data_IF_030007162294
#
_entry.id   IF_030007162294
#
_cell.length_a   1.000
_cell.length_b   1.000
_cell.length_c   1.000
_cell.angle_alpha   90.00
_cell.angle_beta   90.00
_cell.angle_gamma   90.00
#
_symmetry.space_group_name_H-M   'P 1'
#
loop_
_entity.id
_entity.type
_entity.pdbx_description
1 polymer ?
#
# COMPACT_ATOMS: atom_id res chain seq x y z
N UNK A 1 -46.60 -32.49 26.95
CA UNK A 1 -45.31 -31.52 27.26
C UNK A 1 -44.61 -30.86 26.14
N UNK A 2 -44.70 -30.03 25.66
CA UNK A 2 -44.76 -28.94 24.54
C UNK A 2 -43.23 -28.21 24.13
N UNK A 3 -42.88 -28.52 23.10
CA UNK A 3 -41.68 -27.86 23.03
C UNK A 3 -42.18 -26.33 22.85
N UNK A 4 -41.08 -25.15 22.80
CA UNK A 4 -41.38 -23.76 22.33
C UNK A 4 -40.10 -23.00 22.39
N UNK A 5 -39.71 -22.70 21.19
CA UNK A 5 -38.22 -21.47 20.73
C UNK A 5 -38.18 -20.30 21.75
N UNK A 6 -36.90 -20.23 21.78
CA UNK A 6 -36.72 -19.00 22.23
C UNK A 6 -35.68 -17.97 21.26
N UNK A 7 -36.15 -17.32 20.54
CA UNK A 7 -35.74 -15.99 19.67
C UNK A 7 -36.34 -14.34 19.99
N UNK A 8 -35.56 -13.65 19.88
CA UNK A 8 -36.05 -12.43 19.38
C UNK A 8 -35.58 -11.46 20.54
N UNK A 9 -34.58 -9.84 20.24
CA UNK A 9 -34.75 -8.51 20.72
C UNK A 9 -34.44 -8.34 21.64
N UNK A 10 -33.52 -7.15 21.66
CA UNK A 10 -33.22 -5.62 21.96
C UNK A 10 -33.06 -5.17 23.72
N UNK A 11 -32.34 -4.63 24.20
CA UNK A 11 -32.49 -2.80 24.58
C UNK A 11 -31.99 -2.03 23.37
N UNK A 12 -33.12 -1.10 23.43
CA UNK A 12 -33.67 0.56 24.20
C UNK A 12 -32.58 1.10 24.64
N UNK A 13 -33.17 2.31 24.01
CA UNK A 13 -32.60 3.51 24.16
C UNK A 13 -32.72 4.50 25.46
N UNK A 14 -31.78 5.50 26.15
CA UNK A 14 -32.31 6.65 26.70
C UNK A 14 -31.00 7.47 26.95
N UNK A 15 -31.19 8.46 26.68
CA UNK A 15 -31.02 10.04 26.79
C UNK A 15 -29.29 10.86 27.03
N UNK A 16 -29.03 11.83 26.32
CA UNK A 16 -30.10 12.75 26.84
C UNK A 16 -30.14 13.87 25.46
N UNK A 17 -31.29 14.71 24.91
CA UNK A 17 -30.92 15.84 23.96
C UNK A 17 -30.62 17.09 24.75
N UNK A 18 -29.94 18.11 23.81
CA UNK A 18 -30.01 19.38 24.14
C UNK A 18 -30.79 20.10 23.42
N UNK A 19 -32.25 20.66 23.95
CA UNK A 19 -32.75 21.75 23.36
C UNK A 19 -32.51 23.08 23.34
N UNK A 20 -32.35 23.53 22.37
CA UNK A 20 -32.18 24.99 22.35
C UNK A 20 -33.75 25.97 21.82
N UNK A 21 -33.82 26.75 22.99
CA UNK A 21 -34.72 27.68 22.69
C UNK A 21 -33.92 28.94 23.32
N UNK A 22 -34.41 30.08 22.31
CA UNK A 22 -34.31 31.46 22.21
C UNK A 22 -34.68 32.44 22.90
N UNK A 23 -34.33 33.24 23.72
CA UNK A 23 -35.05 34.64 24.25
C UNK A 23 -34.35 35.56 24.54
N UNK A 24 -34.40 36.80 23.83
CA UNK A 24 -33.89 38.14 23.92
C UNK A 24 -33.62 39.45 25.36
N UNK A 25 -32.48 39.69 25.13
CA UNK A 25 -32.28 41.03 25.65
C UNK A 25 -32.60 40.91 27.51
N UNK A 26 -31.43 41.59 28.29
CA UNK A 26 -30.64 42.78 28.29
C UNK A 26 -30.03 42.71 29.79
N UNK A 27 -28.56 44.11 29.33
CA UNK A 27 -27.73 44.78 29.88
C UNK A 27 -27.28 44.40 31.62
N UNK A 28 -26.24 44.57 31.46
CA UNK A 28 -25.08 45.08 32.19
C UNK A 28 -24.34 44.28 33.47
N UNK A 29 -23.01 45.19 33.04
CA UNK A 29 -21.91 44.68 34.16
C UNK A 29 -20.97 43.87 34.64
N UNK A 30 -19.83 43.99 34.59
CA UNK A 30 -18.71 43.86 35.67
C UNK A 30 -18.86 44.65 36.68
N UNK A 31 -17.68 44.52 38.03
CA UNK A 31 -16.81 43.77 37.63
C UNK A 31 -16.76 43.29 38.91
N UNK A 32 -15.18 42.06 39.30
CA UNK A 32 -13.95 42.44 40.95
C UNK A 32 -13.86 40.84 41.27
N UNK A 33 -12.92 40.83 41.49
CA UNK A 33 -11.74 39.67 42.16
C UNK A 33 -12.33 39.04 43.56
N UNK A 34 -12.46 37.64 43.87
CA UNK A 34 -11.71 37.05 45.10
C UNK A 34 -11.29 36.11 44.62
N UNK A 35 -10.10 36.06 45.36
CA UNK A 35 -9.40 34.37 45.89
C UNK A 35 -10.18 33.54 46.56
N UNK A 36 -10.01 32.35 46.00
CA UNK A 36 -10.19 31.18 46.98
C UNK A 36 -9.18 29.36 46.32
N UNK A 37 -8.37 29.66 47.06
CA UNK A 37 -7.28 28.24 46.91
C UNK A 37 -8.47 27.22 47.89
N UNK A 38 -8.62 25.87 47.40
CA UNK A 38 -8.33 24.32 48.08
C UNK A 38 -8.42 23.49 47.40
N UNK A 39 -7.20 22.60 47.55
CA UNK A 39 -6.80 21.58 46.35
C UNK A 39 -8.25 20.46 46.55
N UNK A 40 -8.44 19.90 45.22
CA UNK A 40 -8.36 18.51 45.17
C UNK A 40 -7.59 18.42 43.85
N UNK A 41 -6.87 16.96 44.13
CA UNK A 41 -6.49 16.25 43.39
C UNK A 41 -6.60 15.95 41.81
N UNK A 42 -5.13 15.87 41.21
CA UNK A 42 -3.93 15.04 40.51
C UNK A 42 -5.25 14.81 38.97
N UNK A 43 -4.59 15.40 38.47
CA UNK A 43 -4.95 14.63 36.25
C UNK A 43 -3.48 15.19 36.08
N UNK A 44 -2.36 14.34 35.93
CA UNK A 44 -1.45 14.34 35.10
C UNK A 44 -1.55 14.66 33.39
N UNK A 45 -1.95 15.71 33.38
CA UNK A 45 -1.72 16.37 31.65
C UNK A 45 -0.37 16.69 31.31
N UNK A 46 -0.28 15.43 30.53
CA UNK A 46 1.35 15.80 29.90
C UNK A 46 1.14 16.77 28.95
N UNK A 47 1.25 18.14 28.79
CA UNK A 47 2.08 18.53 27.70
C UNK A 47 3.12 18.33 27.06
N UNK A 48 3.19 17.66 25.70
CA UNK A 48 4.16 17.76 25.06
C UNK A 48 4.03 18.84 24.68
N UNK A 49 4.58 20.22 24.90
CA UNK A 49 4.81 20.84 24.20
C UNK A 49 6.25 21.04 23.27
N UNK A 50 6.16 20.21 22.00
CA UNK A 50 7.21 20.97 21.16
C UNK A 50 7.58 22.20 21.57
N UNK A 51 9.28 22.09 21.74
CA UNK A 51 9.49 23.75 21.28
C UNK A 51 9.46 24.29 19.98
N UNK A 52 8.77 25.68 19.97
CA UNK A 52 8.90 26.77 19.11
C UNK A 52 10.21 26.98 19.64
N UNK A 53 11.03 27.09 17.70
CA UNK A 53 11.72 27.77 17.52
C UNK A 53 12.64 26.97 16.37
N UNK A 54 12.10 27.39 15.04
CA UNK A 54 13.68 27.73 13.81
C UNK A 54 12.72 27.90 12.51
N UNK A 55 13.04 29.59 12.38
CA UNK A 55 12.53 30.52 11.29
C UNK A 55 11.45 30.37 10.34
N UNK A 56 10.69 31.48 10.14
CA UNK A 56 9.69 31.36 9.07
C UNK A 56 10.46 32.29 7.47
N UNK A 57 10.93 30.63 7.50
CA UNK A 57 11.30 31.17 5.29
C UNK A 57 11.02 29.37 5.27
N UNK A 58 9.71 28.62 5.12
CA UNK A 58 9.44 27.29 4.32
C UNK A 58 8.58 27.90 3.58
N UNK A 59 8.17 28.20 2.01
CA UNK A 59 7.04 28.47 1.35
C UNK A 59 5.81 27.10 1.91
N UNK A 60 4.50 27.41 1.82
CA UNK A 60 3.55 26.72 1.53
C UNK A 60 3.55 25.75 0.09
N UNK A 61 4.25 24.40 0.37
CA UNK A 61 4.13 23.81 -0.69
C UNK A 61 2.38 22.60 -0.34
N UNK A 62 1.66 23.50 0.28
CA UNK A 62 0.47 23.35 0.32
C UNK A 62 -0.24 22.56 -1.30
N UNK A 63 0.34 21.52 -1.62
CA UNK A 63 -0.68 20.87 -2.92
C UNK A 63 -1.91 20.93 -2.49
N UNK A 64 -2.76 21.51 -3.67
CA UNK A 64 -4.48 21.84 -3.19
C UNK A 64 -5.26 20.49 -3.37
N UNK A 65 -5.78 19.92 -2.47
CA UNK A 65 -6.43 19.34 -2.36
C UNK A 65 -7.74 18.81 -3.68
N UNK A 66 -7.47 18.08 -4.58
CA UNK A 66 -8.47 17.94 -5.59
C UNK A 66 -9.72 16.98 -5.00
N UNK A 67 -10.61 17.79 -5.72
CA UNK A 67 -12.16 16.98 -5.91
C UNK A 67 -12.17 15.68 -6.65
N UNK A 68 -12.96 15.33 -6.20
CA UNK A 68 -13.29 13.86 -6.82
C UNK A 68 -13.09 13.54 -8.76
N UNK A 69 -13.90 14.46 -9.14
CA UNK A 69 -13.78 14.77 -10.54
C UNK A 69 -12.92 15.01 -11.20
N UNK A 70 -11.23 15.46 -10.61
CA UNK A 70 -10.37 16.04 -11.14
C UNK A 70 -9.35 14.84 -10.61
N UNK A 71 -9.21 14.19 -9.59
CA UNK A 71 -8.91 13.05 -9.38
C UNK A 71 -9.11 11.99 -9.52
N UNK A 72 -10.46 11.29 -10.09
CA UNK A 72 -10.34 10.68 -10.88
C UNK A 72 -10.54 10.62 -12.21
N UNK A 73 -10.30 11.73 -13.26
CA UNK A 73 -9.80 11.93 -14.54
C UNK A 73 -8.52 12.36 -14.11
N UNK A 74 -7.74 12.63 -13.80
CA UNK A 74 -5.73 12.14 -13.19
C UNK A 74 -5.89 10.87 -13.83
N UNK A 75 -6.47 9.98 -12.57
CA UNK A 75 -6.25 8.38 -12.55
C UNK A 75 -6.47 8.00 -14.22
N UNK A 76 -7.64 8.39 -14.65
CA UNK A 76 -8.04 8.15 -16.16
C UNK A 76 -6.99 7.86 -17.23
N UNK A 77 -6.09 9.57 -16.57
CA UNK A 77 -5.42 9.91 -17.77
C UNK A 77 -4.28 8.98 -17.23
N UNK A 78 -3.37 8.36 -16.32
CA UNK A 78 -2.88 7.92 -15.77
C UNK A 78 -2.33 6.22 -16.65
N UNK A 79 -3.58 5.97 -16.02
CA UNK A 79 -4.02 4.58 -16.65
C UNK A 79 -3.38 3.76 -17.73
N UNK A 80 -3.39 4.12 -18.70
CA UNK A 80 -3.19 4.04 -19.92
C UNK A 80 -1.41 4.07 -19.90
N UNK A 81 -1.04 4.78 -19.42
CA UNK A 81 0.85 4.68 -18.97
C UNK A 81 1.01 3.56 -18.19
N UNK A 82 0.13 3.41 -16.61
CA UNK A 82 0.52 2.87 -16.24
C UNK A 82 0.43 1.11 -17.67
N UNK A 83 -0.51 0.80 -18.50
CA UNK A 83 -0.64 -0.37 -18.84
C UNK A 83 0.79 -0.28 -19.71
N UNK A 84 1.28 1.23 -20.45
CA UNK A 84 2.37 1.28 -20.82
C UNK A 84 3.37 0.78 -20.34
N UNK A 85 3.91 1.32 -19.20
CA UNK A 85 4.75 0.93 -18.61
C UNK A 85 4.96 -0.34 -18.63
N UNK A 86 4.05 -1.48 -18.61
CA UNK A 86 4.70 -3.07 -18.78
C UNK A 86 4.59 -3.12 -19.67
N UNK A 87 4.14 -2.68 -20.85
CA UNK A 87 3.41 -3.14 -22.32
C UNK A 87 5.53 -2.73 -23.18
N UNK A 88 6.20 -1.59 -22.43
CA UNK A 88 7.87 -1.84 -22.99
C UNK A 88 8.79 -2.41 -22.57
N UNK A 89 8.54 -3.68 -21.28
CA UNK A 89 9.06 -4.87 -21.31
C UNK A 89 8.56 -5.66 -22.58
N UNK A 90 7.14 -5.57 -22.83
CA UNK A 90 6.29 -6.90 -23.36
C UNK A 90 7.11 -6.42 -25.44
N UNK A 91 7.28 -5.27 -25.41
CA UNK A 91 6.99 -5.06 -27.05
C UNK A 91 8.70 -5.26 -27.60
N UNK A 92 9.85 -4.87 -26.85
CA UNK A 92 11.43 -5.55 -27.36
C UNK A 92 11.65 -6.84 -27.60
N UNK A 93 10.79 -7.54 -26.22
CA UNK A 93 10.77 -9.14 -26.32
C UNK A 93 10.31 -9.75 -27.13
N UNK A 94 8.94 -9.44 -27.56
CA UNK A 94 7.72 -10.02 -28.81
C UNK A 94 8.65 -9.62 -30.13
N UNK A 95 9.55 -8.73 -30.11
CA UNK A 95 10.22 -7.81 -31.88
C UNK A 95 11.62 -9.61 -31.91
N UNK A 96 12.09 -9.53 -31.26
CA UNK A 96 13.44 -10.12 -31.14
C UNK A 96 13.21 -11.43 -30.89
N UNK A 97 12.39 -12.10 -30.27
CA UNK A 97 11.97 -13.59 -29.32
C UNK A 97 10.30 -13.79 -29.66
N UNK A 98 10.04 -15.38 -29.41
CA UNK A 98 8.61 -15.65 -29.34
C UNK A 98 8.16 -15.43 -27.91
N UNK A 99 6.90 -14.85 -27.96
CA UNK A 99 5.91 -14.79 -27.08
C UNK A 99 5.48 -16.13 -26.34
N UNK A 100 5.75 -16.35 -25.56
CA UNK A 100 5.49 -17.44 -24.45
C UNK A 100 4.64 -17.33 -23.23
N UNK A 101 3.05 -17.55 -23.68
CA UNK A 101 2.48 -17.52 -22.67
C UNK A 101 1.75 -18.38 -21.87
N UNK A 102 2.18 -19.50 -21.77
CA UNK A 102 2.85 -20.18 -20.65
C UNK A 102 3.67 -19.71 -19.54
N UNK A 103 4.58 -19.37 -19.54
CA UNK A 103 5.38 -18.29 -18.72
C UNK A 103 4.51 -17.31 -17.71
N UNK A 104 3.79 -17.01 -18.77
CA UNK A 104 3.10 -15.22 -18.47
C UNK A 104 2.14 -15.59 -17.98
N UNK A 105 1.40 -16.38 -18.42
CA UNK A 105 0.61 -17.03 -17.73
C UNK A 105 0.61 -17.68 -15.65
N UNK A 106 1.48 -18.44 -16.11
CA UNK A 106 2.24 -18.97 -14.66
C UNK A 106 2.21 -17.74 -14.02
N UNK A 107 3.04 -16.88 -14.59
CA UNK A 107 3.33 -15.41 -13.62
C UNK A 107 2.54 -15.18 -12.99
N UNK A 108 0.81 -14.65 -13.60
CA UNK A 108 -0.03 -14.47 -12.90
C UNK A 108 -0.96 -14.78 -11.78
N UNK A 109 -0.91 -16.43 -12.51
CA UNK A 109 -1.06 -17.53 -11.64
C UNK A 109 -0.47 -17.32 -10.01
N UNK A 110 1.36 -17.17 -10.06
CA UNK A 110 1.95 -17.53 -9.11
C UNK A 110 1.53 -16.10 -7.94
N UNK A 111 1.49 -15.16 -8.81
CA UNK A 111 1.19 -13.85 -8.03
C UNK A 111 -0.24 -14.21 -7.12
N UNK A 112 -1.22 -14.39 -8.32
CA UNK A 112 -2.62 -14.33 -7.64
C UNK A 112 -2.41 -15.26 -6.08
N UNK A 113 -1.78 -16.49 -6.77
CA UNK A 113 -1.51 -17.77 -5.59
C UNK A 113 -0.64 -17.09 -4.11
N UNK A 114 0.28 -16.72 -4.28
CA UNK A 114 0.79 -15.51 -2.98
C UNK A 114 0.21 -14.78 -2.22
N UNK A 115 -0.82 -14.24 -3.34
CA UNK A 115 -2.36 -13.03 -3.07
C UNK A 115 -3.52 -13.97 -1.76
N UNK A 116 -3.75 -14.87 -2.29
CA UNK A 116 -4.82 -15.71 -1.92
C UNK A 116 -4.34 -16.87 -0.39
N UNK A 117 -2.74 -17.08 -0.42
CA UNK A 117 -2.14 -17.47 0.86
C UNK A 117 -1.96 -16.18 1.88
N UNK A 118 -1.87 -14.91 1.78
CA UNK A 118 -1.39 -14.35 2.66
C UNK A 118 -2.66 -13.90 3.54
N UNK A 119 -3.62 -13.95 3.36
CA UNK A 119 -4.86 -14.05 4.43
C UNK A 119 -5.32 -15.29 5.31
N UNK A 120 -5.00 -16.40 4.70
CA UNK A 120 -5.18 -17.53 5.64
C UNK A 120 -4.18 -17.70 6.57
N UNK A 121 -3.08 -16.86 5.71
CA UNK A 121 -1.85 -16.52 7.16
C UNK A 121 -1.75 -15.21 8.28
N UNK A 122 -2.23 -14.45 7.36
CA UNK A 122 -3.08 -13.48 8.43
C UNK A 122 -3.99 -14.17 9.85
N UNK A 123 -5.15 -14.59 9.26
CA UNK A 123 -5.67 -15.13 9.47
C UNK A 123 -5.27 -16.32 11.14
N UNK A 124 -4.86 -16.99 10.57
CA UNK A 124 -3.55 -18.28 11.41
C UNK A 124 -3.07 -17.15 12.63
N UNK A 125 -1.97 -16.36 12.28
CA UNK A 125 -1.83 -15.39 12.63
C UNK A 125 -2.32 -14.54 14.43
N UNK A 126 -3.04 -13.31 13.82
CA UNK A 126 -4.04 -13.31 14.38
C UNK A 126 -4.95 -14.28 15.34
N UNK A 127 -5.14 -15.20 15.50
CA UNK A 127 -5.84 -16.50 15.65
C UNK A 127 -4.77 -17.07 16.89
N UNK A 128 -3.71 -17.53 16.39
CA UNK A 128 -2.52 -17.56 16.91
C UNK A 128 -2.08 -17.08 18.71
N UNK A 129 -1.46 -15.36 18.19
CA UNK A 129 -1.03 -14.80 18.80
C UNK A 129 -1.58 -14.15 19.57
N UNK A 130 -3.02 -13.99 19.67
CA UNK A 130 -3.87 -12.57 19.74
C UNK A 130 -3.51 -11.49 20.41
N UNK A 131 -2.35 -10.87 19.03
CA UNK A 131 -1.62 -9.80 19.36
C UNK A 131 -2.43 -8.25 18.20
N UNK A 132 -2.39 -6.94 19.00
CA UNK A 132 -3.19 -5.98 17.87
C UNK A 132 -1.99 -5.62 16.88
N UNK A 133 -3.12 -4.85 15.95
CA UNK A 133 -2.58 -4.55 14.50
C UNK A 133 -1.52 -4.45 14.34
N UNK A 134 -0.79 -2.93 14.85
CA UNK A 134 0.20 -2.37 14.55
C UNK A 134 1.66 -3.38 14.14
N UNK A 135 1.85 -4.45 15.14
CA UNK A 135 2.89 -5.14 15.09
C UNK A 135 2.40 -6.27 13.51
N UNK A 136 1.50 -6.30 12.86
CA UNK A 136 0.97 -7.06 11.89
C UNK A 136 1.28 -6.75 10.81
N UNK A 137 1.63 -5.38 10.30
CA UNK A 137 1.97 -4.52 8.68
C UNK A 137 3.49 -5.14 8.84
N UNK A 138 4.02 -4.82 9.69
CA UNK A 138 5.60 -5.29 9.62
C UNK A 138 5.60 -6.54 8.86
N UNK A 139 5.26 -7.31 10.04
CA UNK A 139 5.33 -9.00 10.06
C UNK A 139 4.49 -9.49 8.53
N UNK A 140 3.89 -8.96 8.26
CA UNK A 140 2.89 -9.42 6.90
C UNK A 140 3.71 -9.16 6.14
N UNK A 141 4.10 -7.80 6.02
CA UNK A 141 5.00 -6.81 4.69
C UNK A 141 6.06 -7.98 4.58
N UNK A 142 6.70 -8.72 5.55
CA UNK A 142 7.94 -9.47 5.40
C UNK A 142 7.49 -11.04 4.68
N UNK A 143 6.53 -11.36 5.89
CA UNK A 143 6.04 -12.79 5.35
C UNK A 143 5.38 -12.19 3.92
N UNK A 144 4.89 -11.45 3.29
CA UNK A 144 4.12 -11.14 2.28
C UNK A 144 5.56 -10.94 0.66
N UNK A 145 6.64 -10.81 1.21
CA UNK A 145 7.96 -11.18 0.16
C UNK A 145 8.51 -12.43 0.15
N UNK A 146 8.25 -12.89 1.60
CA UNK A 146 9.06 -14.50 1.17
C UNK A 146 8.00 -15.24 0.58
N UNK A 147 6.72 -14.96 0.92
CA UNK A 147 5.29 -16.00 0.20
C UNK A 147 5.78 -15.87 -1.38
N UNK A 148 5.91 -14.63 -2.10
CA UNK A 148 6.15 -14.47 -3.18
C UNK A 148 7.40 -14.89 -3.70
N UNK A 149 8.43 -14.70 -3.24
CA UNK A 149 9.90 -15.56 -3.98
C UNK A 149 9.52 -16.90 -3.45
N UNK A 150 9.36 -17.55 -2.66
CA UNK A 150 9.15 -18.89 -2.52
C UNK A 150 8.03 -19.54 -3.54
N UNK A 151 6.69 -19.28 -3.92
CA UNK A 151 6.01 -19.70 -4.42
C UNK A 151 6.81 -19.49 -6.06
N UNK A 152 7.59 -18.22 -6.63
CA UNK A 152 8.08 -17.84 -7.39
C UNK A 152 9.30 -19.24 -7.85
N UNK A 153 9.86 -19.49 -6.91
CA UNK A 153 10.95 -20.70 -6.73
C UNK A 153 10.33 -21.70 -7.23
N UNK A 154 9.28 -22.46 -6.62
CA UNK A 154 8.50 -23.60 -6.83
C UNK A 154 8.10 -23.95 -8.09
N UNK A 155 7.40 -22.78 -8.61
CA UNK A 155 6.81 -22.45 -10.30
C UNK A 155 8.06 -22.30 -11.30
N UNK A 156 9.85 -21.99 -10.80
CA UNK A 156 11.01 -22.25 -11.87
C UNK A 156 11.26 -23.82 -11.26
N UNK A 157 11.14 -24.41 -10.17
CA UNK A 157 11.60 -25.92 -10.05
C UNK A 157 10.87 -26.41 -10.82
N UNK A 158 9.29 -26.46 -10.39
CA UNK A 158 8.32 -27.33 -11.62
C UNK A 158 8.67 -27.05 -12.98
N UNK A 159 9.18 -26.27 -13.53
CA UNK A 159 9.52 -25.76 -14.72
C UNK A 159 10.98 -26.17 -15.65
N UNK A 160 12.04 -26.12 -14.39
CA UNK A 160 13.40 -25.99 -14.56
C UNK A 160 13.65 -27.31 -15.64
N UNK A 161 12.42 -28.22 -16.72
CA UNK A 161 13.40 -29.05 -17.67
C UNK A 161 13.59 -27.64 -19.07
N UNK A 162 12.83 -26.60 -19.04
CA UNK A 162 13.48 -25.33 -19.92
C UNK A 162 14.32 -24.89 -19.72
N UNK A 163 15.49 -25.03 -20.31
CA UNK A 163 16.65 -24.08 -19.95
C UNK A 163 16.68 -22.40 -20.95
N UNK A 164 15.98 -21.61 -20.62
CA UNK A 164 15.60 -21.07 -21.57
C UNK A 164 15.32 -18.96 -20.60
N UNK A 165 15.79 -18.41 -20.60
CA UNK A 165 16.37 -16.96 -20.23
C UNK A 165 14.62 -16.64 -20.56
N UNK A 166 14.17 -16.39 -21.19
CA UNK A 166 12.61 -16.19 -21.59
C UNK A 166 11.57 -16.44 -20.49
N UNK A 167 11.96 -17.98 -20.31
CA UNK A 167 11.27 -18.24 -19.52
C UNK A 167 10.72 -17.55 -18.05
N UNK A 168 12.20 -17.35 -17.33
CA UNK A 168 12.03 -16.33 -16.50
C UNK A 168 11.80 -15.09 -16.54
N UNK A 169 12.15 -14.71 -17.94
CA UNK A 169 11.64 -12.87 -18.32
C UNK A 169 10.25 -12.93 -18.14
N UNK A 170 9.43 -14.20 -19.13
CA UNK A 170 8.01 -13.84 -19.00
C UNK A 170 7.24 -14.36 -17.88
N UNK A 171 7.97 -14.63 -16.64
CA UNK A 171 7.28 -15.46 -15.35
C UNK A 171 7.24 -13.99 -14.53
N UNK A 172 8.59 -13.42 -14.53
CA UNK A 172 8.44 -12.09 -14.17
C UNK A 172 7.30 -11.24 -14.81
N UNK A 173 7.04 -10.73 -15.85
CA UNK A 173 6.67 -9.87 -16.39
C UNK A 173 5.40 -10.06 -16.27
N UNK A 174 4.36 -12.06 -16.20
CA UNK A 174 3.38 -11.94 -15.79
C UNK A 174 3.55 -11.59 -14.46
N UNK A 175 3.81 -11.62 -13.64
CA UNK A 175 3.87 -11.44 -12.28
C UNK A 175 3.74 -9.79 -11.94
N UNK A 176 4.46 -9.07 -12.56
CA UNK A 176 4.43 -7.28 -12.72
C UNK A 176 2.85 -7.02 -13.62
N UNK A 177 2.56 -7.74 -14.15
CA UNK A 177 0.91 -7.94 -14.88
C UNK A 177 0.34 -7.85 -14.06
N UNK A 178 0.41 -8.37 -12.85
CA UNK A 178 -0.86 -8.88 -11.93
C UNK A 178 -0.74 -7.88 -11.28
N UNK A 179 0.11 -7.87 -10.88
CA UNK A 179 0.80 -6.41 -9.50
C UNK A 179 -0.06 -4.68 -10.32
N UNK A 180 0.20 -4.36 -11.34
CA UNK A 180 -0.43 -3.48 -12.21
C UNK A 180 -1.73 -3.50 -12.72
N UNK A 181 -2.67 -5.03 -12.65
CA UNK A 181 -3.95 -5.01 -12.74
C UNK A 181 -4.44 -4.36 -11.50
N UNK A 182 -4.04 -5.33 -10.21
CA UNK A 182 -4.44 -5.04 -9.00
C UNK A 182 -4.37 -3.62 -8.49
N UNK A 183 -3.10 -3.12 -9.03
CA UNK A 183 -2.86 -1.61 -8.33
C UNK A 183 -4.19 -1.16 -9.20
N UNK A 184 -4.25 -1.10 -10.87
CA UNK A 184 -5.30 -0.09 -10.85
C UNK A 184 -6.58 -0.23 -10.87
N UNK A 185 -7.18 -1.70 -10.06
CA UNK A 185 -8.60 -1.94 -9.38
C UNK A 185 -8.42 -0.57 -8.41
N UNK A 186 -6.98 -1.43 -7.43
CA UNK A 186 -7.54 -1.15 -6.22
C UNK A 186 -7.05 0.76 -6.10
N UNK A 187 -6.70 1.74 -6.84
CA UNK A 187 -6.83 2.93 -6.77
C UNK A 187 -8.51 3.20 -7.72
N UNK A 188 -8.98 2.67 -8.27
CA UNK A 188 -10.16 3.10 -8.92
C UNK A 188 -11.24 2.81 -7.45
N UNK A 189 -10.76 1.58 -6.50
CA UNK A 189 -11.50 1.83 -5.14
C UNK A 189 -11.51 2.60 -4.32
N UNK A 190 -9.93 3.27 -4.08
CA UNK A 190 -9.52 4.06 -3.08
C UNK A 190 -10.04 5.67 -3.62
N UNK A 191 -10.37 5.61 -4.72
CA UNK A 191 -10.61 7.10 -5.14
C UNK A 191 -12.36 7.04 -4.80
N UNK A 192 -12.92 6.16 -5.13
CA UNK A 192 -14.28 6.38 -4.64
C UNK A 192 -14.50 6.50 -3.54
N UNK A 193 -13.57 6.68 -2.33
CA UNK A 193 -14.22 6.78 -1.05
C UNK A 193 -13.88 8.57 -1.04
N UNK A 194 -13.49 9.26 -2.14
CA UNK A 194 -13.86 10.80 -2.17
C UNK A 194 -14.93 11.44 -2.63
N UNK A 195 -15.61 10.92 -3.41
CA UNK A 195 -16.95 10.75 -3.50
C UNK A 195 -18.23 11.48 -2.47
N UNK A 196 -18.41 13.13 -2.62
CA UNK A 196 -19.22 13.40 -1.82
C UNK A 196 -20.01 13.19 -0.59
N UNK A 197 -20.70 11.56 -0.73
CA UNK A 197 -22.14 11.29 -0.69
C UNK A 197 -22.05 10.46 0.28
N UNK A 198 -20.44 9.96 1.04
CA UNK A 198 -20.18 9.04 2.12
C UNK A 198 -19.50 9.50 3.41
N UNK A 199 -20.72 9.43 4.03
CA UNK A 199 -20.04 9.71 5.46
C UNK A 199 -19.47 8.81 6.43
N UNK A 200 -19.84 7.16 5.75
CA UNK A 200 -18.60 5.92 6.54
C UNK A 200 -17.31 5.56 5.93
N UNK A 201 -16.60 6.59 5.04
CA UNK A 201 -15.46 6.13 4.23
C UNK A 201 -14.40 7.09 5.20
N UNK A 202 -14.58 7.83 6.15
CA UNK A 202 -13.41 8.41 6.93
C UNK A 202 -12.48 7.05 7.50
N UNK A 203 -12.38 6.44 8.03
CA UNK A 203 -11.67 5.74 8.42
C UNK A 203 -11.04 4.94 7.61
N UNK A 204 -11.66 4.84 6.50
CA UNK A 204 -10.30 3.82 5.23
C UNK A 204 -9.87 5.10 4.39
N UNK A 205 -10.41 6.29 4.12
CA UNK A 205 -9.24 7.73 3.98
C UNK A 205 -8.27 7.72 5.13
N UNK A 206 -8.57 7.69 6.12
CA UNK A 206 -7.35 8.01 7.41
C UNK A 206 -6.30 6.57 7.37
N UNK A 207 -6.95 5.32 6.89
CA UNK A 207 -6.03 4.27 7.01
C UNK A 207 -4.69 4.63 5.47
N UNK A 208 -5.67 4.68 4.59
CA UNK A 208 -5.01 5.56 3.44
C UNK A 208 -3.63 6.74 3.28
N UNK A 209 -3.95 7.69 4.27
CA UNK A 209 -3.14 8.64 4.56
C UNK A 209 -2.16 8.09 5.25
N UNK A 210 -2.53 7.29 6.35
CA UNK A 210 -1.59 6.41 7.16
C UNK A 210 -0.38 5.92 6.57
N UNK A 211 -1.28 5.46 5.43
CA UNK A 211 -0.27 4.34 4.22
C UNK A 211 0.98 5.35 3.29
N UNK A 212 0.55 6.40 3.41
CA UNK A 212 1.16 7.45 2.13
C UNK A 212 1.36 8.61 2.77
N UNK A 213 1.22 8.94 4.34
CA UNK A 213 1.84 9.92 4.90
C UNK A 213 1.06 11.42 4.19
N UNK A 214 0.17 10.98 3.49
CA UNK A 214 -0.72 12.53 2.92
C UNK A 214 -1.97 11.72 2.61
N UNK A 215 -3.11 12.51 2.49
CA UNK A 215 -4.33 12.88 1.86
C UNK A 215 -4.14 12.31 0.24
N UNK A 216 -4.85 11.32 0.07
CA UNK A 216 -4.77 10.51 -1.66
C UNK A 216 -5.45 11.55 -3.08
N UNK A 217 -5.99 12.59 -2.37
CA UNK A 217 -6.67 13.55 -3.09
C UNK A 217 -5.40 14.66 -3.40
N UNK A 218 -4.37 14.71 -2.51
CA UNK A 218 -2.92 15.65 -2.67
C UNK A 218 -2.01 14.88 -3.72
N UNK A 219 -2.28 13.55 -3.98
CA UNK A 219 -1.35 12.88 -4.98
C UNK A 219 -1.61 12.86 -5.84
N UNK A 220 -0.10 12.62 -6.74
CA UNK A 220 -0.42 13.19 -8.41
C UNK A 220 -0.44 11.45 -8.51
N UNK A 221 -1.18 11.22 -9.39
CA UNK A 221 -1.82 9.90 -10.32
C UNK A 221 -0.34 9.05 -10.98
N UNK A 222 -0.09 10.15 -11.46
CA UNK A 222 1.94 9.46 -11.99
C UNK A 222 2.59 9.00 -11.05
N UNK A 223 2.64 9.04 -10.00
CA UNK A 223 3.30 7.78 -9.29
C UNK A 223 3.35 6.63 -9.79
N UNK A 224 1.68 5.85 -9.91
CA UNK A 224 1.51 4.80 -10.26
C UNK A 224 2.33 4.08 -11.34
N UNK A 225 2.61 5.35 -12.57
CA UNK A 225 3.71 5.02 -13.47
C UNK A 225 4.88 4.63 -13.21
N UNK A 226 5.71 5.34 -12.88
CA UNK A 226 6.73 5.01 -11.86
C UNK A 226 6.99 3.82 -11.27
N UNK A 227 5.51 3.50 -10.35
CA UNK A 227 5.80 2.57 -9.01
C UNK A 227 5.61 1.21 -10.28
N UNK A 228 4.84 1.30 -11.07
CA UNK A 228 4.53 0.05 -12.40
C UNK A 228 6.04 -0.17 -12.97
N UNK A 229 6.69 1.21 -13.69
CA UNK A 229 7.80 0.54 -14.10
C UNK A 229 9.04 -0.04 -13.31
N UNK A 230 8.68 0.68 -11.86
CA UNK A 230 9.82 0.27 -10.91
C UNK A 230 9.44 -1.39 -10.76
N UNK A 231 8.18 -1.48 -10.14
CA UNK A 231 7.54 -3.11 -9.94
C UNK A 231 7.76 -4.11 -10.99
N UNK A 232 7.85 -3.75 -12.75
CA UNK A 232 8.11 -4.79 -13.86
C UNK A 232 9.95 -4.74 -13.38
N UNK A 233 10.51 -3.98 -13.41
CA UNK A 233 11.73 -4.24 -13.88
C UNK A 233 12.30 -5.27 -12.11
N UNK A 234 11.74 -4.78 -11.08
CA UNK A 234 12.26 -5.76 -9.77
C UNK A 234 11.94 -7.36 -10.41
N UNK A 235 10.39 -7.40 -10.53
CA UNK A 235 9.84 -8.78 -10.90
C UNK A 235 10.54 -9.67 -11.59
N UNK A 236 10.82 -8.75 -12.78
CA UNK A 236 11.61 -9.82 -13.81
C UNK A 236 12.99 -9.96 -13.66
N UNK A 237 13.46 -8.84 -12.68
CA UNK A 237 15.17 -9.42 -12.25
C UNK A 237 15.07 -10.06 -11.41
N UNK A 238 14.26 -10.21 -10.29
CA UNK A 238 14.37 -11.33 -9.27
C UNK A 238 13.88 -12.84 -9.37
N UNK A 239 13.08 -12.83 -10.58
CA UNK A 239 12.74 -13.95 -11.69
C UNK A 239 13.76 -14.57 -11.97
N UNK A 240 14.50 -13.57 -13.08
CA UNK A 240 15.94 -14.03 -13.49
C UNK A 240 16.95 -14.41 -12.34
N UNK A 241 17.13 -13.61 -11.08
CA UNK A 241 18.18 -14.44 -10.11
C UNK A 241 17.65 -15.64 -9.67
N UNK A 242 16.24 -16.02 -9.11
CA UNK A 242 16.03 -17.15 -8.72
C UNK A 242 16.20 -18.09 -9.95
N UNK A 243 16.12 -18.21 -10.98
CA UNK A 243 15.87 -19.04 -12.24
C UNK A 243 17.65 -19.42 -12.15
N UNK A 244 18.16 -18.43 -12.42
CA UNK A 244 19.76 -18.46 -12.26
C UNK A 244 20.64 -19.42 -11.70
N UNK A 245 20.03 -19.23 -10.10
CA UNK A 245 20.69 -20.41 -8.64
C UNK A 245 19.31 -20.12 -8.30
N UNK A 246 18.69 -21.41 -7.99
CA UNK A 246 17.42 -21.50 -7.06
C UNK A 246 18.32 -20.76 -5.52
N UNK A 247 19.47 -20.70 -4.95
CA UNK A 247 20.19 -20.18 -4.05
C UNK A 247 19.60 -18.90 -3.25
N UNK A 248 19.55 -18.22 -5.12
CA UNK A 248 19.23 -16.55 -5.04
C UNK A 248 17.62 -16.32 -4.43
N UNK A 249 16.92 -17.65 -4.29
CA UNK A 249 15.59 -16.87 -3.64
C UNK A 249 15.61 -16.78 -2.28
N UNK A 250 17.04 -17.05 -1.38
CA UNK A 250 17.43 -16.35 0.07
C UNK A 250 17.57 -14.64 -0.14
N UNK A 251 18.13 -14.13 -1.05
CA UNK A 251 18.78 -13.16 -1.26
C UNK A 251 17.36 -12.06 -1.87
N UNK A 252 16.65 -12.99 -2.93
CA UNK A 252 15.87 -12.31 -3.23
C UNK A 252 14.44 -11.99 -2.27
N UNK A 253 14.00 -13.01 -1.95
CA UNK A 253 12.99 -13.10 -0.64
C UNK A 253 13.52 -11.87 0.61
N UNK A 254 14.67 -11.85 1.04
CA UNK A 254 14.79 -10.57 1.69
C UNK A 254 15.07 -9.51 1.13
N UNK A 255 15.54 -8.96 0.19
CA UNK A 255 15.87 -8.26 -0.48
C UNK A 255 14.03 -7.50 -0.61
N UNK A 256 12.84 -8.44 -1.36
CA UNK A 256 11.77 -8.02 -1.58
C UNK A 256 11.01 -7.90 -0.30
N UNK A 257 11.03 -8.76 0.59
CA UNK A 257 10.56 -8.50 2.00
C UNK A 257 10.84 -7.14 2.54
N UNK A 258 12.69 -6.44 2.79
CA UNK A 258 13.11 -5.08 3.14
C UNK A 258 12.44 -3.98 2.44
N UNK A 259 12.27 -4.30 0.91
CA UNK A 259 11.86 -2.93 0.48
C UNK A 259 9.73 -3.10 0.88
N UNK A 260 9.30 -4.16 0.72
CA UNK A 260 7.94 -4.13 1.44
C UNK A 260 8.12 -3.18 2.48
N UNK A 261 8.81 -3.19 3.52
CA UNK A 261 8.91 -2.56 4.70
C UNK A 261 9.56 -1.22 5.02
N UNK A 262 10.76 -0.89 3.80
CA UNK A 262 11.01 -0.03 3.78
C UNK A 262 10.01 0.97 2.90
N UNK A 263 9.69 0.51 2.15
CA UNK A 263 8.40 1.56 1.70
C UNK A 263 7.12 1.86 1.95
N UNK A 264 6.36 0.38 2.75
CA UNK A 264 5.43 1.27 3.81
C UNK A 264 5.85 2.50 5.35
N UNK A 265 7.13 2.34 5.89
CA UNK A 265 7.72 2.87 6.40
C UNK A 265 8.46 4.48 5.94
N UNK A 266 8.91 4.47 4.75
CA UNK A 266 9.33 5.53 4.44
C UNK A 266 8.89 6.18 3.44
N UNK A 267 8.01 5.58 2.68
CA UNK A 267 7.07 6.82 1.80
C UNK A 267 6.47 7.64 2.72
N UNK A 268 5.73 7.88 3.76
CA UNK A 268 5.08 9.02 4.52
C UNK A 268 6.62 9.74 5.01
N UNK A 269 7.51 9.91 5.47
CA UNK A 269 8.88 10.48 5.66
C UNK A 269 9.89 11.39 4.35
N UNK A 270 9.93 10.21 3.42
CA UNK A 270 10.78 10.70 2.39
C UNK A 270 9.43 11.40 0.92
N UNK A 271 8.31 11.59 1.17
CA UNK A 271 8.02 11.77 0.27
C UNK A 271 7.75 10.78 -1.01
N UNK A 272 6.45 11.25 -2.26
CA UNK A 272 6.46 10.77 -3.06
C UNK A 272 7.36 10.84 -4.43
N UNK A 273 8.10 12.10 -4.39
CA UNK A 273 9.24 11.87 -5.32
C UNK A 273 10.65 10.52 -5.26
N UNK A 274 10.65 11.30 -3.81
CA UNK A 274 12.33 10.46 -3.15
C UNK A 274 12.03 8.91 -3.38
N UNK A 275 10.99 8.47 -2.83
CA UNK A 275 10.44 6.95 -3.14
C UNK A 275 10.75 6.15 -4.11
N UNK A 276 9.84 7.14 -4.99
CA UNK A 276 10.09 6.83 -6.57
C UNK A 276 11.55 6.60 -7.01
N UNK A 277 12.43 7.58 -7.08
CA UNK A 277 13.75 7.18 -7.25
C UNK A 277 14.29 6.60 -7.09
N UNK A 278 14.31 6.28 -5.88
CA UNK A 278 15.31 5.33 -5.17
C UNK A 278 14.70 3.97 -5.07
N UNK A 279 13.48 3.73 -5.67
CA UNK A 279 12.58 2.60 -6.32
C UNK A 279 13.21 1.60 -7.38
N UNK A 280 13.21 3.02 -8.40
CA UNK A 280 13.55 2.92 -9.45
C UNK A 280 15.16 2.44 -9.90
N UNK A 281 15.69 2.70 -9.10
CA UNK A 281 17.28 2.87 -9.16
C UNK A 281 17.15 1.56 -8.66
N UNK A 282 16.82 0.94 -7.29
CA UNK A 282 16.98 -0.48 -6.86
C UNK A 282 16.29 -1.53 -8.02
N UNK A 283 15.39 -1.09 -8.31
CA UNK A 283 14.82 -2.13 -9.03
C UNK A 283 15.48 -2.16 -10.18
N UNK A 284 15.85 -1.04 -11.00
CA UNK A 284 17.01 -1.18 -12.07
C UNK A 284 18.14 -1.95 -11.70
N UNK A 285 18.86 -1.92 -10.99
CA UNK A 285 19.64 -2.38 -10.30
C UNK A 285 20.16 -3.94 -10.54
N UNK A 286 18.40 -4.72 -9.72
CA UNK A 286 17.83 -6.00 -9.76
C UNK A 286 17.79 -6.49 -11.20
N UNK A 287 17.18 -5.47 -11.90
CA UNK A 287 16.82 -6.40 -13.20
C UNK A 287 18.40 -6.57 -14.40
N UNK A 288 19.09 -5.41 -14.07
CA UNK A 288 20.31 -5.49 -14.90
C UNK A 288 20.98 -6.60 -14.12
N UNK A 289 21.28 -7.00 -12.92
CA UNK A 289 22.00 -8.26 -12.14
C UNK A 289 21.25 -9.46 -12.78
N UNK A 290 19.83 -8.99 -13.05
CA UNK A 290 19.22 -10.58 -13.13
C UNK A 290 19.78 -11.15 -15.17
N UNK A 291 19.50 -9.57 -15.89
CA UNK A 291 20.32 -9.36 -17.06
C UNK A 291 21.73 -10.66 -17.24
N UNK A 292 22.68 -10.12 -16.00
CA UNK A 292 24.06 -10.14 -16.26
C UNK A 292 24.09 -11.75 -16.00
N UNK A 293 23.26 -12.00 -14.63
CA UNK A 293 23.23 -13.36 -14.24
C UNK A 293 23.21 -14.77 -15.37
N UNK A 294 21.78 -13.90 -16.13
CA UNK A 294 21.49 -15.23 -17.11
C UNK A 294 22.83 -14.88 -18.62
N UNK A 295 23.48 -14.21 -18.87
CA UNK A 295 24.25 -14.01 -20.23
C UNK A 295 23.95 -12.93 -21.00
N UNK A 296 22.91 -11.99 -20.95
CA UNK A 296 22.17 -11.31 -21.50
C UNK A 296 23.26 -9.96 -21.82
N UNK A 297 23.61 -9.60 -20.99
CA UNK A 297 24.60 -8.40 -20.70
C UNK A 297 25.77 -8.72 -20.22
N UNK A 298 26.88 -8.31 -20.75
CA UNK A 298 28.28 -8.34 -20.24
C UNK A 298 28.53 -7.30 -19.07
#
# INVERSE_FOLDING_TARGET
MSFERLRITKPIDYGSVVISVDGNNHHSQQPSLASDTTHSQNSYVSFYSYPAYIDDEDYDDYEPEKDYKTLFKEHCVATPFIILAVSLFVLPTVYWHSFQWDSLCMGLAGWTAARLLIKPVDWLFSTLLRRQLSTNSLFLNVTFGILEESIRLELILLNFAETDFLFAYWLGLGWASAEAICYIIRHFKEIRLYKEDVDTDFKARDAIEDTLGKPLNTLSAWWGVMWTLSTTMLNIGLSCWIYSSSTLVYAAAILHATLYVIWANCLPSWGIPTTSYRMLITSMAVFLVGLALLGVIE
#
